data_IF_183589480802
#
_entry.id   IF_183589480802
#
_cell.length_a   1.000
_cell.length_b   1.000
_cell.length_c   1.000
_cell.angle_alpha   90.00
_cell.angle_beta   90.00
_cell.angle_gamma   90.00
#
_symmetry.space_group_name_H-M   'P 1'
#
loop_
_entity.id
_entity.type
_entity.pdbx_description
1 polymer ?
#
# COMPACT_ATOMS: atom_id res chain seq x y z
N UNK A 1 2.91 -8.32 -16.70
CA UNK A 1 3.85 -6.67 -16.79
C UNK A 1 5.13 -7.03 -17.40
N UNK A 2 5.06 -5.58 -18.11
CA UNK A 2 6.47 -5.63 -19.02
C UNK A 2 7.45 -4.84 -17.62
N UNK A 3 6.94 -3.55 -17.20
CA UNK A 3 7.74 -2.40 -16.00
C UNK A 3 7.12 -2.15 -15.19
N UNK A 4 7.65 -2.36 -13.82
CA UNK A 4 6.74 -1.56 -12.65
C UNK A 4 8.14 -0.60 -11.77
N UNK A 5 7.28 0.64 -12.34
CA UNK A 5 7.92 2.06 -11.61
C UNK A 5 7.46 2.25 -10.33
N UNK A 6 7.62 3.64 -9.87
CA UNK A 6 7.35 4.27 -8.58
C UNK A 6 6.48 4.52 -9.18
N UNK A 7 6.26 5.54 -10.13
CA UNK A 7 4.94 6.38 -10.25
C UNK A 7 4.04 5.61 -11.71
N UNK A 8 4.43 4.30 -12.16
CA UNK A 8 3.78 4.41 -12.89
C UNK A 8 3.81 2.43 -13.41
N UNK A 9 2.83 1.65 -14.02
CA UNK A 9 3.09 0.61 -14.68
C UNK A 9 2.48 0.03 -15.72
N UNK A 10 3.54 -0.83 -16.79
CA UNK A 10 3.16 -1.09 -18.00
C UNK A 10 3.18 -1.87 -17.75
N UNK A 11 1.97 -3.12 -19.07
CA UNK A 11 1.95 -4.45 -19.36
C UNK A 11 1.40 -4.27 -20.38
N UNK A 12 1.37 -5.77 -21.73
CA UNK A 12 0.90 -6.29 -22.42
C UNK A 12 0.07 -6.83 -22.37
N UNK A 13 -1.56 -6.82 -23.14
CA UNK A 13 -2.17 -8.12 -23.26
C UNK A 13 -2.14 -9.03 -24.28
N UNK A 14 -2.82 -10.49 -23.92
CA UNK A 14 -2.34 -11.56 -25.51
C UNK A 14 -2.58 -10.98 -26.95
N UNK A 15 -3.55 -9.52 -27.10
CA UNK A 15 -4.32 -9.93 -28.61
C UNK A 15 -4.22 -9.00 -28.62
N UNK A 16 -2.90 -7.77 -28.21
CA UNK A 16 -2.33 -6.93 -28.86
C UNK A 16 -0.98 -6.34 -28.86
N UNK A 17 -0.35 -6.21 -29.90
CA UNK A 17 1.42 -5.64 -29.62
C UNK A 17 1.59 -4.26 -28.99
N UNK A 18 0.48 -3.54 -28.27
CA UNK A 18 0.30 -2.21 -27.71
C UNK A 18 0.64 -2.70 -26.38
N UNK A 19 1.67 -1.92 -25.82
CA UNK A 19 1.56 -1.71 -24.40
C UNK A 19 1.04 -0.41 -23.75
N UNK A 20 0.45 -0.95 -22.49
CA UNK A 20 -0.30 -0.05 -21.71
C UNK A 20 0.21 0.16 -20.76
N UNK A 21 0.13 1.72 -20.30
CA UNK A 21 0.99 2.18 -19.21
C UNK A 21 -0.48 3.04 -18.39
N UNK A 22 -0.58 2.90 -17.07
CA UNK A 22 -1.04 3.27 -15.91
C UNK A 22 -0.13 4.32 -14.92
N UNK A 23 -0.83 5.52 -14.49
CA UNK A 23 0.08 6.37 -13.58
C UNK A 23 0.07 5.75 -12.57
N UNK A 24 0.28 4.61 -11.80
CA UNK A 24 0.04 4.15 -11.01
C UNK A 24 0.87 2.73 -10.68
N UNK A 25 2.00 2.40 -9.58
CA UNK A 25 2.71 1.81 -9.05
C UNK A 25 1.56 0.21 -8.96
N UNK A 26 2.34 -0.82 -8.81
CA UNK A 26 1.65 -2.52 -8.54
C UNK A 26 0.93 -2.74 -9.38
N UNK A 27 1.20 -3.75 -9.67
CA UNK A 27 1.42 -5.10 -10.60
C UNK A 27 -0.73 -5.50 -10.22
N UNK A 28 -1.06 -5.40 -9.01
CA UNK A 28 -2.65 -5.30 -8.80
C UNK A 28 -3.46 -4.40 -9.88
N UNK A 29 -2.98 -3.00 -9.76
CA UNK A 29 -3.50 -2.09 -10.52
C UNK A 29 -3.91 -2.58 -11.73
N UNK A 30 -3.02 -3.57 -12.64
CA UNK A 30 -3.14 -3.92 -13.68
C UNK A 30 -4.17 -4.64 -14.12
N UNK A 31 -5.36 -5.66 -13.00
CA UNK A 31 -6.41 -5.61 -13.06
C UNK A 31 -7.76 -4.86 -13.25
N UNK A 32 -7.67 -3.85 -12.73
CA UNK A 32 -8.43 -2.49 -12.86
C UNK A 32 -8.53 -2.39 -14.03
N UNK A 33 -7.14 -1.62 -14.60
CA UNK A 33 -6.58 -1.56 -15.77
C UNK A 33 -7.77 -2.42 -16.83
N UNK A 34 -7.63 -3.48 -16.75
CA UNK A 34 -7.45 -4.73 -17.76
C UNK A 34 -9.46 -4.17 -17.80
N UNK A 35 -10.23 -3.78 -16.59
CA UNK A 35 -11.50 -4.00 -16.59
C UNK A 35 -11.85 -3.01 -17.58
N UNK A 36 -10.94 -1.70 -17.23
CA UNK A 36 -11.13 -0.46 -17.97
C UNK A 36 -11.24 -0.78 -19.69
N UNK A 37 -10.13 -1.50 -20.02
CA UNK A 37 -9.66 -1.99 -21.20
C UNK A 37 -11.01 -2.45 -21.95
N UNK A 38 -11.36 -3.41 -20.74
CA UNK A 38 -12.76 -4.37 -21.44
C UNK A 38 -13.82 -3.52 -22.20
N UNK A 39 -13.86 -2.86 -20.82
CA UNK A 39 -15.23 -1.78 -20.98
C UNK A 39 -15.05 -0.71 -22.26
N UNK A 40 -13.65 0.01 -22.48
CA UNK A 40 -13.92 1.03 -23.65
C UNK A 40 -13.45 -0.06 -24.93
N UNK A 41 -13.17 -1.51 -24.84
CA UNK A 41 -13.48 -2.31 -26.11
C UNK A 41 -15.00 -2.23 -26.54
N UNK A 42 -15.51 -2.76 -25.51
CA UNK A 42 -17.31 -3.03 -25.47
C UNK A 42 -17.69 -1.82 -26.21
N UNK A 43 -17.77 -0.63 -25.49
CA UNK A 43 -18.15 0.47 -26.60
C UNK A 43 -17.08 1.19 -27.89
N UNK A 44 -16.52 0.19 -28.23
CA UNK A 44 -15.47 0.25 -30.13
C UNK A 44 -14.42 1.24 -30.09
N UNK A 45 -14.07 2.25 -28.68
CA UNK A 45 -12.80 2.93 -28.64
C UNK A 45 -11.52 1.99 -28.72
N UNK A 46 -10.30 2.22 -29.73
CA UNK A 46 -9.08 2.24 -30.19
C UNK A 46 -8.79 1.71 -29.31
N UNK A 47 -7.14 0.78 -29.07
CA UNK A 47 -6.05 0.59 -27.98
C UNK A 47 -5.79 2.35 -28.04
N UNK A 48 -5.24 2.92 -28.47
CA UNK A 48 -4.41 4.08 -28.60
C UNK A 48 -5.57 4.99 -27.21
N UNK A 49 -6.75 5.14 -28.14
CA UNK A 49 -8.14 6.26 -27.43
C UNK A 49 -7.83 5.71 -25.91
N UNK A 50 -8.21 4.69 -25.86
CA UNK A 50 -7.97 3.45 -24.19
C UNK A 50 -6.87 4.11 -23.23
N UNK A 51 -5.71 3.82 -24.29
CA UNK A 51 -4.61 3.97 -23.55
C UNK A 51 -4.03 5.67 -23.06
N UNK A 52 -4.52 6.54 -23.98
CA UNK A 52 -4.89 7.88 -23.81
C UNK A 52 -5.63 8.07 -22.43
N UNK A 53 -7.00 7.73 -22.29
CA UNK A 53 -7.90 7.07 -21.34
C UNK A 53 -7.08 7.14 -20.35
N UNK A 54 -6.29 6.05 -20.04
CA UNK A 54 -5.77 5.34 -19.02
C UNK A 54 -4.40 6.31 -18.46
N UNK A 55 -3.57 6.74 -19.56
CA UNK A 55 -2.84 7.87 -19.13
C UNK A 55 -3.11 8.94 -18.45
N UNK A 56 -3.81 9.40 -18.86
CA UNK A 56 -5.15 10.72 -18.50
C UNK A 56 -5.53 10.58 -16.86
N UNK A 57 -5.99 9.06 -16.39
CA UNK A 57 -6.87 8.96 -15.50
C UNK A 57 -6.34 9.77 -14.16
N UNK A 58 -7.45 10.46 -13.54
CA UNK A 58 -6.76 11.36 -12.38
C UNK A 58 -7.50 10.20 -11.17
N UNK A 59 -6.46 9.95 -10.16
CA UNK A 59 -6.72 9.00 -9.39
C UNK A 59 -7.10 9.94 -8.00
N UNK A 60 -8.44 8.85 -7.38
CA UNK A 60 -8.56 9.42 -5.92
C UNK A 60 -7.72 9.67 -5.32
N UNK A 61 -7.36 10.88 -4.77
CA UNK A 61 -6.95 11.27 -3.29
C UNK A 61 -6.54 9.95 -2.19
N UNK A 62 -5.70 9.68 -1.35
CA UNK A 62 -5.32 8.84 -0.83
C UNK A 62 -5.16 7.30 -1.03
N UNK A 63 -5.04 6.93 -2.63
CA UNK A 63 -4.80 5.60 -2.76
C UNK A 63 -3.65 5.62 -3.95
N UNK A 64 -2.60 4.82 -3.13
CA UNK A 64 -1.54 4.47 -3.87
C UNK A 64 -0.64 6.37 -4.08
N UNK A 65 -0.85 6.92 -3.47
CA UNK A 65 -0.06 8.38 -3.66
C UNK A 65 0.94 8.16 -3.04
N UNK A 66 2.29 9.08 -3.65
CA UNK A 66 3.51 9.16 -3.30
C UNK A 66 3.44 10.91 -2.84
N UNK A 67 4.05 10.70 -1.53
CA UNK A 67 4.50 12.00 -0.97
C UNK A 67 5.66 11.78 0.06
N UNK A 68 6.19 13.34 0.19
CA UNK A 68 7.63 13.33 0.96
C UNK A 68 7.45 14.07 2.07
N UNK A 69 8.04 13.35 3.27
CA UNK A 69 7.97 13.81 4.76
C UNK A 69 8.86 15.27 4.70
N UNK A 70 8.85 15.82 5.59
CA UNK A 70 9.66 17.04 5.95
C UNK A 70 10.96 16.95 5.70
N UNK A 71 11.12 15.85 6.20
CA UNK A 71 13.00 15.35 6.22
C UNK A 71 13.24 14.96 4.57
N UNK A 72 12.31 14.46 3.78
CA UNK A 72 12.64 14.04 2.42
C UNK A 72 12.28 12.77 2.42
N UNK A 73 12.24 11.77 3.20
CA UNK A 73 11.72 10.55 3.40
C UNK A 73 10.54 10.28 2.40
N UNK A 74 10.55 8.87 1.88
CA UNK A 74 9.05 8.61 0.98
C UNK A 74 7.86 7.83 1.53
N UNK A 75 7.03 8.70 1.04
CA UNK A 75 5.61 8.21 1.54
C UNK A 75 4.89 7.47 0.82
N UNK A 76 4.83 6.22 0.61
CA UNK A 76 2.96 5.64 -0.26
C UNK A 76 2.22 5.65 0.60
N UNK A 77 1.55 6.49 0.88
CA UNK A 77 0.04 6.85 0.95
C UNK A 77 -1.45 5.67 0.21
N UNK A 78 -1.93 4.92 1.31
CA UNK A 78 -2.70 4.17 0.53
C UNK A 78 -3.85 3.84 1.23
N UNK A 79 -4.34 4.89 2.57
CA UNK A 79 -5.23 4.94 3.47
C UNK A 79 -6.58 5.75 3.06
N UNK A 80 -7.32 5.25 2.42
CA UNK A 80 -8.56 5.54 1.80
C UNK A 80 -9.67 4.78 2.02
N UNK A 81 -8.99 3.05 1.62
CA UNK A 81 -9.81 2.00 2.26
C UNK A 81 -8.80 1.11 2.76
N UNK A 82 -9.30 0.01 3.50
CA UNK A 82 -8.31 -1.07 3.88
C UNK A 82 -9.32 -2.53 3.77
N UNK A 83 -8.76 -3.51 3.07
CA UNK A 83 -9.07 -4.76 3.63
C UNK A 83 -7.62 -5.74 3.31
N UNK A 84 -8.22 -7.44 3.84
CA UNK A 84 -7.36 -8.22 4.11
C UNK A 84 -6.28 -8.20 1.91
N UNK A 85 -7.30 -8.07 1.66
CA UNK A 85 -6.70 -8.72 0.21
C UNK A 85 -5.88 -7.34 -0.66
N UNK A 86 -6.75 -6.00 -0.50
CA UNK A 86 -6.05 -5.03 -0.88
C UNK A 86 -4.43 -4.58 0.32
N UNK A 87 -4.77 -4.72 1.41
CA UNK A 87 -3.32 -4.40 2.28
C UNK A 87 -2.18 -5.71 1.80
N UNK A 88 -2.68 -6.65 1.96
CA UNK A 88 -1.33 -7.68 1.17
C UNK A 88 -0.97 -7.13 0.26
N UNK A 89 -1.43 -7.40 -1.18
CA UNK A 89 -0.81 -6.95 -2.03
C UNK A 89 -0.65 -5.01 -2.17
N UNK A 90 -0.36 -4.74 -1.59
CA UNK A 90 0.30 -3.39 -1.38
C UNK A 90 1.57 -3.19 -0.56
N UNK A 91 1.33 -4.39 0.40
CA UNK A 91 2.68 -4.96 1.14
C UNK A 91 3.54 -5.32 0.34
N UNK A 92 3.45 -6.12 -0.56
CA UNK A 92 4.03 -7.25 -0.95
C UNK A 92 4.71 -6.56 -1.89
N UNK A 93 3.86 -5.25 -2.90
CA UNK A 93 4.44 -4.73 -4.05
C UNK A 93 5.36 -3.55 -2.98
N UNK A 94 4.83 -3.27 -2.00
CA UNK A 94 6.21 -2.00 -1.21
C UNK A 94 7.87 -2.84 -0.98
N UNK A 95 7.25 -4.18 -0.44
CA UNK A 95 8.62 -5.12 -0.06
C UNK A 95 9.47 -5.34 -1.01
N UNK A 96 9.41 -5.26 -2.56
CA UNK A 96 9.99 -5.01 -3.91
C UNK A 96 10.73 -4.10 -4.32
N UNK A 97 9.78 -3.24 -4.05
CA UNK A 97 10.44 -1.83 -4.49
C UNK A 97 11.92 -1.72 -4.16
N UNK A 98 12.79 -1.03 -5.10
CA UNK A 98 14.27 -0.53 -4.45
C UNK A 98 14.13 0.12 -3.19
N UNK A 99 15.60 0.48 -2.56
CA UNK A 99 15.31 0.95 -1.27
C UNK A 99 16.30 1.48 -1.30
N UNK A 100 17.08 2.78 -0.99
CA UNK A 100 18.33 3.10 0.33
C UNK A 100 18.46 2.88 1.40
N UNK A 101 17.36 3.37 1.90
CA UNK A 101 17.47 2.83 3.70
C UNK A 101 15.97 2.01 4.28
N UNK A 102 15.74 2.07 5.00
CA UNK A 102 14.66 1.14 5.82
C UNK A 102 13.38 1.33 4.69
N UNK A 103 12.75 0.19 4.98
CA UNK A 103 11.30 0.35 4.81
C UNK A 103 10.52 -0.03 6.20
N UNK A 104 9.52 1.25 6.44
CA UNK A 104 8.72 0.98 7.52
C UNK A 104 7.06 0.81 6.83
N UNK A 105 6.87 0.16 7.73
CA UNK A 105 5.09 -0.06 7.62
C UNK A 105 4.38 0.59 8.52
N UNK A 106 3.43 1.28 8.26
CA UNK A 106 2.40 1.93 9.52
C UNK A 106 1.17 1.59 8.86
N UNK A 107 0.73 0.48 9.65
CA UNK A 107 -0.44 -0.22 9.75
C UNK A 107 -2.27 0.32 10.52
N UNK A 108 -3.34 0.82 10.17
CA UNK A 108 -4.07 0.49 10.85
C UNK A 108 -5.28 -0.21 10.71
N UNK A 109 -6.37 -0.24 11.69
CA UNK A 109 -7.27 -1.42 11.62
C UNK A 109 -8.07 -1.54 10.34
N UNK A 110 -8.39 -2.55 9.52
CA UNK A 110 -9.74 -2.50 8.39
C UNK A 110 -10.63 -3.09 8.99
N UNK A 111 -11.59 -1.73 9.00
CA UNK A 111 -12.84 -2.02 9.58
C UNK A 111 -13.51 -2.89 8.43
N UNK A 112 -15.11 -3.19 9.31
CA UNK A 112 -15.96 -3.50 8.31
C UNK A 112 -15.92 -5.43 7.93
N UNK A 113 -14.99 -5.68 8.81
CA UNK A 113 -14.40 -7.42 8.48
C UNK A 113 -15.12 -8.28 9.48
N UNK A 114 -16.38 -7.85 9.95
CA UNK A 114 -16.98 -8.81 10.95
C UNK A 114 -16.25 -9.64 11.96
N UNK A 115 -16.95 -10.78 11.91
CA UNK A 115 -16.77 -11.74 13.29
C UNK A 115 -14.64 -12.58 13.13
N UNK A 116 -14.29 -12.50 11.73
CA UNK A 116 -13.34 -13.19 11.07
C UNK A 116 -12.29 -11.86 11.45
N UNK A 117 -12.48 -10.45 11.88
CA UNK A 117 -11.65 -9.47 12.03
C UNK A 117 -10.06 -9.97 12.67
N UNK A 118 -10.26 -10.61 13.46
CA UNK A 118 -8.98 -10.92 14.52
C UNK A 118 -7.92 -11.80 13.50
N UNK A 119 -8.24 -12.91 13.39
CA UNK A 119 -7.80 -13.94 12.17
C UNK A 119 -7.25 -12.99 10.58
N UNK A 120 -8.41 -12.17 9.94
CA UNK A 120 -7.71 -11.87 9.11
C UNK A 120 -6.29 -10.28 9.35
N UNK A 121 -6.86 -9.76 10.79
CA UNK A 121 -5.54 -9.13 10.55
C UNK A 121 -4.36 -10.03 11.20
N UNK A 122 -4.43 -10.97 11.78
CA UNK A 122 -3.25 -12.01 12.20
C UNK A 122 -2.77 -12.39 10.86
N UNK A 123 -3.49 -12.74 9.73
CA UNK A 123 -2.70 -13.12 8.35
C UNK A 123 -1.89 -12.05 7.77
N UNK A 124 -2.32 -10.92 7.93
CA UNK A 124 -1.18 -10.04 7.80
C UNK A 124 0.17 -10.22 7.53
N UNK A 125 0.18 -10.63 8.60
CA UNK A 125 2.00 -11.36 9.25
C UNK A 125 2.50 -11.82 8.21
N UNK A 126 1.92 -12.80 6.93
CA UNK A 126 2.59 -13.41 5.80
C UNK A 126 3.33 -12.12 4.90
N UNK A 127 2.47 -11.45 4.68
CA UNK A 127 3.27 -10.29 3.83
C UNK A 127 4.36 -9.21 4.63
N UNK A 128 4.76 -9.92 5.71
CA UNK A 128 5.85 -8.67 6.65
C UNK A 128 6.73 -9.53 7.11
N UNK A 129 7.86 -9.45 6.43
CA UNK A 129 9.00 -9.99 6.82
C UNK A 129 10.40 -8.94 7.22
N UNK A 130 11.19 -8.93 8.20
CA UNK A 130 12.17 -8.68 8.59
C UNK A 130 13.29 -7.91 7.98
N UNK A 131 13.85 -8.72 6.87
CA UNK A 131 14.66 -8.40 5.63
C UNK A 131 13.90 -7.19 4.76
N UNK A 132 12.64 -7.58 4.88
CA UNK A 132 11.62 -6.59 3.43
C UNK A 132 11.19 -5.32 3.63
N UNK A 133 10.86 -5.33 5.44
CA UNK A 133 10.38 -4.34 5.61
C UNK A 133 10.76 -4.18 7.39
N UNK A 134 11.50 -3.33 7.98
CA UNK A 134 12.63 -3.05 9.36
C UNK A 134 11.51 -2.96 10.38
N UNK A 135 10.74 -2.58 10.17
CA UNK A 135 9.86 -1.52 10.94
C UNK A 135 8.46 -1.37 10.99
N UNK A 136 7.24 -1.70 11.82
CA UNK A 136 6.21 -1.69 11.75
C UNK A 136 5.46 -1.01 12.77
N UNK A 137 5.07 -0.16 12.82
CA UNK A 137 3.80 0.50 13.63
C UNK A 137 2.03 0.20 13.22
N UNK A 138 1.74 -0.19 14.42
CA UNK A 138 0.44 -0.69 14.27
C UNK A 138 -0.39 -0.27 15.12
N UNK A 139 -1.52 0.70 14.61
CA UNK A 139 -2.23 1.41 15.01
C UNK A 139 -3.52 0.96 14.62
N UNK A 140 -4.60 0.82 16.11
CA UNK A 140 -6.03 0.54 16.58
C UNK A 140 -5.98 -0.76 17.41
N UNK A 141 -7.09 -1.21 17.69
CA UNK A 141 -7.20 -2.35 19.00
C UNK A 141 -6.99 -3.69 17.71
N UNK A 142 -7.84 -3.42 16.94
CA UNK A 142 -7.33 -4.99 16.25
C UNK A 142 -6.09 -5.28 15.50
N UNK A 143 -5.55 -3.88 15.40
CA UNK A 143 -4.16 -4.61 14.79
C UNK A 143 -3.40 -5.40 16.13
N UNK A 144 -4.23 -5.49 17.12
CA UNK A 144 -3.06 -6.13 18.25
C UNK A 144 -2.83 -7.39 18.01
N UNK A 145 -3.86 -8.33 17.39
CA UNK A 145 -3.92 -9.20 16.95
C UNK A 145 -3.04 -9.64 15.52
N UNK A 146 -2.70 -8.60 15.00
CA UNK A 146 -1.22 -8.58 13.92
C UNK A 146 -0.07 -8.64 14.44
N UNK A 147 -0.10 -7.86 16.16
CA UNK A 147 1.08 -7.26 16.52
C UNK A 147 1.32 -8.57 17.69
N UNK A 148 1.03 -9.50 17.95
CA UNK A 148 1.24 -11.07 18.78
C UNK A 148 1.74 -11.57 17.62
N UNK A 149 1.17 -11.77 16.30
CA UNK A 149 1.64 -12.62 15.47
C UNK A 149 3.14 -12.48 14.89
N UNK A 150 3.64 -11.06 14.63
CA UNK A 150 5.01 -10.63 14.40
C UNK A 150 5.51 -10.94 15.59
N UNK A 151 5.45 -11.10 16.72
CA UNK A 151 6.50 -11.50 17.79
C UNK A 151 6.98 -12.79 17.48
N UNK A 152 6.55 -13.74 16.29
CA UNK A 152 7.23 -14.80 16.18
C UNK A 152 8.67 -14.86 14.71
N UNK A 153 8.13 -13.28 14.41
CA UNK A 153 9.45 -13.08 13.29
C UNK A 153 10.13 -11.48 13.31
N UNK A 154 9.69 -10.61 14.17
CA UNK A 154 10.09 -9.76 14.30
C UNK A 154 10.70 -9.35 15.86
N UNK A 155 11.77 -8.75 15.90
CA UNK A 155 12.31 -8.12 16.94
C UNK A 155 11.29 -7.35 17.55
N UNK A 156 11.54 -7.71 19.05
CA UNK A 156 10.28 -6.75 19.87
C UNK A 156 10.40 -4.97 19.93
N UNK A 157 11.65 -4.51 19.36
CA UNK A 157 12.14 -3.34 19.30
C UNK A 157 11.64 -2.68 17.90
N UNK A 158 10.83 -3.66 16.92
CA UNK A 158 10.65 -3.35 15.87
C UNK A 158 9.30 -3.40 15.13
N UNK A 159 8.78 -3.64 16.49
CA UNK A 159 6.85 -3.65 16.43
C UNK A 159 6.74 -2.95 17.58
N UNK A 160 5.95 -1.69 17.04
CA UNK A 160 5.57 -0.80 17.54
C UNK A 160 3.94 -0.58 17.85
N UNK A 161 2.92 -0.24 18.75
CA UNK A 161 1.63 -0.47 18.64
C UNK A 161 0.91 0.15 19.60
N UNK A 162 0.13 0.99 18.73
CA UNK A 162 -0.79 2.00 19.27
C UNK A 162 -2.76 1.88 19.29
N UNK A 163 -3.18 1.92 20.22
CA UNK A 163 -4.10 2.49 20.17
C UNK A 163 -4.80 3.60 19.47
N UNK A 164 -5.78 3.91 18.84
CA UNK A 164 -7.04 4.96 18.65
C UNK A 164 -6.78 6.50 19.01
N UNK A 165 -6.56 6.36 20.26
CA UNK A 165 -6.40 7.71 21.34
C UNK A 165 -4.81 7.89 21.40
N UNK A 166 -3.84 7.36 21.06
CA UNK A 166 -2.69 7.48 20.62
C UNK A 166 -2.15 8.09 19.63
N UNK A 167 -2.64 8.86 18.79
CA UNK A 167 -2.51 9.28 17.39
C UNK A 167 -1.14 9.71 16.95
N UNK A 168 -1.26 10.72 18.41
CA UNK A 168 0.14 12.17 18.44
C UNK A 168 1.36 11.32 18.67
N UNK A 169 1.11 10.15 19.64
CA UNK A 169 2.77 9.42 20.24
C UNK A 169 2.86 8.32 18.55
N UNK A 170 1.85 7.82 18.17
CA UNK A 170 2.35 7.25 16.99
C UNK A 170 3.40 8.17 15.87
N UNK A 171 2.78 8.99 15.69
CA UNK A 171 3.05 10.40 14.89
C UNK A 171 4.69 10.33 15.54
N UNK A 172 5.36 10.89 16.31
CA UNK A 172 6.14 11.01 17.41
C UNK A 172 7.14 9.73 17.42
N UNK A 173 6.41 8.79 17.67
CA UNK A 173 7.67 7.56 17.36
C UNK A 173 7.86 7.19 15.80
N UNK A 174 7.16 7.07 14.77
CA UNK A 174 7.48 7.49 13.52
C UNK A 174 8.40 8.30 13.10
N UNK A 175 8.02 9.46 13.59
CA UNK A 175 9.17 10.70 13.01
C UNK A 175 10.60 10.84 13.76
N UNK A 176 10.68 10.08 15.20
CA UNK A 176 11.88 9.98 15.67
C UNK A 176 12.76 8.83 15.37
N UNK A 177 12.09 7.39 14.08
CA UNK A 177 12.93 6.20 13.87
C UNK A 177 13.05 6.82 12.14
N UNK A 178 12.25 7.82 11.55
CA UNK A 178 12.55 8.17 9.75
C UNK A 178 13.57 8.76 9.77
N UNK A 179 14.35 8.47 8.71
CA UNK A 179 15.49 8.80 8.10
C UNK A 179 15.41 9.25 6.71
N UNK A 180 15.91 10.18 6.09
CA UNK A 180 15.46 10.83 5.20
C UNK A 180 15.49 9.91 3.62
N UNK A 181 16.48 8.75 4.08
CA UNK A 181 16.50 8.25 3.00
C UNK A 181 15.66 6.54 2.84
N UNK A 182 14.61 6.66 3.99
CA UNK A 182 13.88 5.90 4.34
C UNK A 182 12.48 6.07 3.32
N UNK A 183 11.51 4.38 3.10
CA UNK A 183 10.26 4.60 2.31
C UNK A 183 9.32 4.52 3.50
N UNK A 184 8.66 4.78 3.53
CA UNK A 184 7.09 4.33 4.32
C UNK A 184 6.02 4.06 3.68
N UNK A 185 4.69 3.14 4.14
CA UNK A 185 4.30 2.76 3.97
C UNK A 185 3.02 3.11 4.88
N UNK A 186 1.82 3.86 4.06
CA UNK A 186 0.68 4.01 4.96
C UNK A 186 -0.46 2.87 4.22
N UNK A 187 -1.27 2.70 5.24
CA UNK A 187 -2.31 1.54 5.01
C UNK A 187 -3.66 1.59 5.94
N UNK A 188 -4.66 2.03 5.99
CA UNK A 188 -5.59 1.40 7.51
C UNK A 188 -6.70 1.95 6.26
N UNK A 189 -8.02 1.80 6.99
CA UNK A 189 -9.32 2.23 6.77
C UNK A 189 -9.11 3.54 7.06
N UNK A 190 -10.72 3.92 6.07
CA UNK A 190 -10.71 5.29 5.96
C UNK A 190 -10.29 6.05 7.44
N UNK A 191 -11.77 5.30 8.26
CA UNK A 191 -11.68 5.80 10.00
C UNK A 191 -10.95 5.87 10.61
N UNK A 192 -9.56 5.36 10.30
CA UNK A 192 -8.39 5.55 11.31
C UNK A 192 -8.45 6.58 11.28
N UNK A 193 -8.28 7.74 9.77
CA UNK A 193 -8.12 9.17 10.08
C UNK A 193 -5.95 8.92 9.64
N UNK A 194 -5.40 7.84 9.37
CA UNK A 194 -3.98 7.94 8.99
C UNK A 194 -3.86 8.69 8.07
N UNK A 195 -4.18 9.77 6.78
CA UNK A 195 -3.79 10.47 6.14
C UNK A 195 -4.14 12.00 6.91
N UNK A 196 -4.09 12.23 7.88
CA UNK A 196 -4.15 13.91 8.73
C UNK A 196 -2.83 13.67 9.29
#
# INVERSE_FOLDING_TARGET
VTNEAKEQTSFKISDTQMTFTIPVPGTYNVTNALIAIGIGRYFQLTDSEIQKGLATAELTKNRTEWLKAANGAEILSDVYNANPTAMGLVLDSFSKMSKVGKRIAVLGDMLELGPDSAAMHQAMAQHLAPDAIEEVFLYGSEMAYLADKLQETYAPANIHSFKKEEKNELIEAVKKVLQPEDMVVLKGSNGMGLRE
#
